data_IF_711627470202
#
_entry.id   IF_711627470202
#
_cell.length_a   1.000
_cell.length_b   1.000
_cell.length_c   1.000
_cell.angle_alpha   90.00
_cell.angle_beta   90.00
_cell.angle_gamma   90.00
#
_symmetry.space_group_name_H-M   'P 1'
#
loop_
_entity.id
_entity.type
_entity.pdbx_description
1 polymer ?
#
# COMPACT_ATOMS: atom_id res chain seq x y z
N UNK A 1 20.02 22.98 -11.18
CA UNK A 1 19.77 23.20 -9.21
C UNK A 1 19.90 21.54 -8.80
N UNK A 2 19.60 21.18 -8.00
CA UNK A 2 19.60 19.59 -7.33
C UNK A 2 17.57 19.95 -7.37
N UNK A 3 17.03 18.94 -7.81
CA UNK A 3 15.60 18.75 -7.50
C UNK A 3 15.25 17.64 -6.06
N UNK A 4 14.88 17.76 -5.04
CA UNK A 4 14.46 16.45 -3.99
C UNK A 4 13.10 15.89 -4.75
N UNK A 5 13.78 14.07 -4.33
CA UNK A 5 12.36 13.19 -4.67
C UNK A 5 12.16 12.85 -2.68
N UNK A 6 10.90 12.78 -2.52
CA UNK A 6 10.51 11.67 -1.44
C UNK A 6 9.65 10.42 -1.78
N UNK A 7 9.78 9.60 -1.17
CA UNK A 7 9.25 8.53 -0.91
C UNK A 7 7.66 8.63 -0.24
N UNK A 8 6.93 8.28 -0.70
CA UNK A 8 5.49 7.78 -0.09
C UNK A 8 4.92 6.45 -0.23
N UNK A 9 4.00 6.10 1.18
CA UNK A 9 3.85 4.94 1.19
C UNK A 9 2.23 5.23 1.69
N UNK A 10 0.88 5.39 0.09
CA UNK A 10 0.00 5.22 0.38
C UNK A 10 -1.02 4.57 0.80
N UNK A 11 -0.44 3.08 0.56
CA UNK A 11 -1.47 1.96 1.05
C UNK A 11 -1.88 2.03 2.55
N UNK A 12 -0.95 2.27 3.30
CA UNK A 12 -1.08 1.80 4.73
C UNK A 12 -0.34 3.22 5.68
N UNK A 13 -0.36 2.72 6.63
CA UNK A 13 0.28 4.01 7.56
C UNK A 13 0.97 3.37 9.16
N UNK A 14 2.08 3.53 9.67
CA UNK A 14 2.17 3.36 10.75
C UNK A 14 1.28 2.71 11.93
N UNK A 15 0.94 2.09 12.94
CA UNK A 15 0.28 1.70 13.95
C UNK A 15 0.17 2.53 15.08
N UNK A 16 1.27 3.71 14.83
CA UNK A 16 1.58 4.82 15.97
C UNK A 16 1.21 6.26 15.19
N UNK A 17 0.29 5.86 13.73
CA UNK A 17 -0.11 7.14 12.66
C UNK A 17 -1.72 8.11 13.42
N UNK A 18 -0.97 9.29 13.41
CA UNK A 18 -2.37 10.36 13.87
C UNK A 18 -3.39 9.63 13.59
N UNK A 19 -3.15 9.10 12.45
CA UNK A 19 -5.01 8.29 11.61
C UNK A 19 -5.47 7.29 12.98
N UNK A 20 -4.49 6.79 13.50
CA UNK A 20 -4.94 5.79 14.11
C UNK A 20 -5.95 6.45 15.43
N UNK A 21 -5.46 7.82 15.51
CA UNK A 21 -5.96 8.48 17.00
C UNK A 21 -7.35 9.13 16.16
N UNK A 22 -7.28 9.86 15.44
CA UNK A 22 -8.19 10.75 15.11
C UNK A 22 -8.68 10.26 14.28
N UNK A 23 -8.76 9.33 13.16
CA UNK A 23 -9.84 8.60 12.54
C UNK A 23 -9.46 7.08 12.39
N UNK A 24 -9.98 6.29 13.24
CA UNK A 24 -9.76 5.18 13.58
C UNK A 24 -10.55 4.17 12.70
N UNK A 25 -11.44 4.57 12.05
CA UNK A 25 -12.35 4.16 11.26
C UNK A 25 -11.65 3.71 9.72
N UNK A 26 -10.56 5.04 9.85
CA UNK A 26 -9.62 5.21 8.09
C UNK A 26 -9.13 3.42 8.04
N UNK A 27 -9.19 2.89 9.09
CA UNK A 27 -8.65 1.21 8.71
C UNK A 27 -9.75 -0.08 8.32
N UNK A 28 -8.98 -0.65 7.47
CA UNK A 28 -9.77 -1.80 7.37
C UNK A 28 -9.14 -2.54 8.73
N UNK A 29 -10.99 -2.98 9.22
CA UNK A 29 -10.76 -3.67 10.73
C UNK A 29 -12.23 -4.67 11.03
N UNK A 30 -11.88 -5.24 11.53
CA UNK A 30 -13.44 -6.12 12.46
C UNK A 30 -13.80 -5.89 13.70
N UNK A 31 -15.02 -6.74 13.82
CA UNK A 31 -15.20 -6.96 15.45
C UNK A 31 -14.94 -7.83 16.24
N UNK A 32 -14.20 -8.96 15.47
CA UNK A 32 -13.77 -10.14 16.11
C UNK A 32 -12.68 -10.65 15.64
N UNK A 33 -11.54 -11.20 15.64
CA UNK A 33 -10.35 -11.73 15.06
C UNK A 33 -10.81 -12.70 14.05
N UNK A 34 -9.98 -12.39 12.95
CA UNK A 34 -10.07 -13.05 11.75
C UNK A 34 -9.69 -14.82 12.21
N UNK A 35 -8.86 -15.26 13.06
CA UNK A 35 -8.62 -16.61 13.24
C UNK A 35 -9.55 -16.59 14.65
N UNK A 36 -10.00 -17.91 15.29
CA UNK A 36 -10.25 -18.27 16.46
C UNK A 36 -9.22 -18.30 17.59
N UNK A 37 -8.22 -18.92 17.35
CA UNK A 37 -7.01 -18.78 18.00
C UNK A 37 -6.05 -17.61 18.50
N UNK A 38 -6.51 -16.59 17.54
CA UNK A 38 -5.58 -15.50 17.63
C UNK A 38 -5.56 -14.83 19.47
N UNK A 39 -4.53 -14.61 19.85
CA UNK A 39 -4.18 -14.40 21.40
C UNK A 39 -3.15 -12.67 20.86
N UNK A 40 -3.85 -11.93 22.16
CA UNK A 40 -3.60 -10.70 22.15
C UNK A 40 -2.72 -10.03 23.24
N UNK A 41 -2.37 -10.90 24.19
CA UNK A 41 -1.84 -10.91 25.66
C UNK A 41 0.14 -10.42 25.67
N UNK A 42 0.20 -9.74 24.64
CA UNK A 42 1.43 -8.97 24.91
C UNK A 42 1.57 -7.67 25.49
N UNK A 43 2.27 -7.01 25.69
CA UNK A 43 2.27 -6.15 26.14
C UNK A 43 1.44 -4.73 25.43
N UNK A 44 1.24 -3.83 26.21
CA UNK A 44 0.83 -2.49 25.20
C UNK A 44 1.92 -1.87 24.65
N UNK A 45 1.53 -1.21 22.96
CA UNK A 45 2.64 -0.74 22.46
C UNK A 45 1.92 0.66 22.35
N UNK A 46 0.33 0.95 22.80
CA UNK A 46 0.68 2.92 21.93
C UNK A 46 1.36 3.33 23.47
N UNK A 47 1.31 4.86 23.70
CA UNK A 47 2.05 5.49 23.97
C UNK A 47 0.59 6.45 24.60
N UNK A 48 0.22 6.56 23.81
CA UNK A 48 -1.70 6.82 24.29
C UNK A 48 -2.31 6.60 25.46
N UNK A 49 -2.88 7.43 26.16
CA UNK A 49 -3.57 7.22 27.32
C UNK A 49 -4.81 6.50 27.22
N UNK A 50 -5.66 6.59 25.89
CA UNK A 50 -6.87 6.60 25.80
C UNK A 50 -6.98 5.02 24.94
N UNK A 51 -6.05 4.73 24.32
CA UNK A 51 -6.36 3.16 23.84
C UNK A 51 -5.19 2.43 23.94
N UNK A 52 -4.94 1.18 23.72
CA UNK A 52 -4.21 -0.37 23.67
C UNK A 52 -3.93 -0.43 22.25
N UNK A 53 -3.12 -0.93 22.08
CA UNK A 53 -2.60 -1.77 21.15
C UNK A 53 -1.63 -2.48 21.23
N UNK A 54 -2.02 -3.99 20.84
CA UNK A 54 -1.44 -5.04 21.23
C UNK A 54 -1.63 -5.96 19.62
N UNK A 55 0.02 -6.44 19.48
CA UNK A 55 0.40 -7.26 18.33
C UNK A 55 -0.55 -8.78 18.61
N UNK A 56 -0.58 -9.87 17.62
CA UNK A 56 -1.04 -11.51 17.69
C UNK A 56 0.30 -11.87 18.49
N UNK A 57 -0.26 -12.86 19.33
CA UNK A 57 0.81 -13.19 19.75
C UNK A 57 2.09 -14.51 19.44
N UNK A 58 1.36 -14.80 18.07
CA UNK A 58 1.75 -15.42 17.22
C UNK A 58 3.35 -14.59 16.42
N UNK A 59 3.05 -13.60 16.60
CA UNK A 59 4.23 -12.78 15.70
C UNK A 59 5.57 -12.63 16.92
N UNK A 60 5.07 -12.16 18.38
CA UNK A 60 6.41 -12.17 19.50
C UNK A 60 7.21 -13.96 19.63
N UNK A 61 6.30 -14.69 19.10
CA UNK A 61 6.66 -16.29 19.22
C UNK A 61 7.45 -16.83 18.25
N UNK A 62 7.10 -15.73 16.75
CA UNK A 62 7.58 -16.27 15.14
C UNK A 62 7.03 -17.74 14.86
N UNK A 63 5.73 -17.97 15.79
CA UNK A 63 4.99 -19.32 15.16
C UNK A 63 4.02 -18.62 13.95
N UNK A 64 3.80 -17.64 13.57
CA UNK A 64 2.39 -17.40 12.68
C UNK A 64 2.85 -15.62 12.13
N UNK A 65 2.19 -15.46 11.09
CA UNK A 65 2.61 -14.25 10.72
C UNK A 65 1.36 -13.08 10.81
N UNK A 66 1.25 -12.78 11.93
CA UNK A 66 -0.23 -11.81 12.77
C UNK A 66 -1.13 -10.94 11.44
N UNK A 67 -1.94 -11.49 11.05
CA UNK A 67 -2.14 -10.30 10.31
C UNK A 67 -3.36 -9.00 10.46
N UNK A 68 -3.70 -9.26 11.81
CA UNK A 68 -4.40 -8.09 12.65
C UNK A 68 -3.49 -7.83 13.64
N UNK A 69 -3.97 -6.29 14.45
CA UNK A 69 -3.77 -6.08 15.64
C UNK A 69 -4.84 -5.53 16.56
N UNK A 70 -5.17 -5.72 17.68
CA UNK A 70 -5.98 -5.32 18.34
C UNK A 70 -5.72 -3.97 19.08
N UNK A 71 -7.14 -2.92 18.53
CA UNK A 71 -7.01 -1.54 19.22
C UNK A 71 -8.18 -1.84 20.27
N UNK A 72 -8.33 -0.95 21.68
CA UNK A 72 -8.65 -1.21 22.45
C UNK A 72 -8.97 0.65 22.53
N UNK A 73 -9.59 0.80 22.78
CA UNK A 73 -10.72 2.30 23.09
C UNK A 73 -11.04 1.82 24.89
N UNK A 74 -10.45 2.80 25.51
CA UNK A 74 -10.51 2.94 26.85
C UNK A 74 -11.64 3.21 27.44
N UNK A 75 -11.94 4.26 26.50
CA UNK A 75 -13.24 5.66 27.00
C UNK A 75 -14.89 4.36 26.36
N UNK A 76 -14.48 4.16 25.85
CA UNK A 76 -16.06 3.25 25.41
C UNK A 76 -16.06 1.79 25.46
N UNK A 77 -14.74 0.92 25.76
CA UNK A 77 -14.78 -0.79 25.85
C UNK A 77 -14.32 -1.12 24.66
N UNK A 78 -14.71 -0.16 23.16
CA UNK A 78 -15.03 -1.00 21.80
C UNK A 78 -13.47 -1.52 21.55
N UNK A 79 -13.62 -2.69 21.11
CA UNK A 79 -12.39 -3.55 20.40
C UNK A 79 -12.39 -3.44 19.14
N UNK A 80 -11.69 -3.10 18.51
CA UNK A 80 -11.50 -3.58 17.17
C UNK A 80 -10.29 -4.29 16.63
N UNK A 81 -10.20 -5.31 15.43
CA UNK A 81 -9.26 -5.67 15.25
C UNK A 81 -8.51 -5.33 13.58
N UNK A 82 -7.36 -4.70 13.87
CA UNK A 82 -7.21 -3.87 12.54
C UNK A 82 -6.18 -4.58 11.83
N UNK A 83 -6.30 -4.90 10.00
CA UNK A 83 -5.47 -5.24 9.92
C UNK A 83 -4.19 -4.60 9.33
N UNK A 84 -2.86 -5.45 9.23
CA UNK A 84 -1.77 -4.72 9.04
C UNK A 84 -1.79 -4.41 7.80
N UNK A 85 -0.79 -3.81 6.87
CA UNK A 85 -0.18 -3.30 5.23
C UNK A 85 -0.10 -4.30 5.02
N UNK A 86 -0.04 -4.89 3.64
CA UNK A 86 0.25 -5.74 2.74
C UNK A 86 0.37 -5.17 1.52
N UNK A 87 1.59 -5.37 0.86
CA UNK A 87 1.80 -4.79 -0.24
C UNK A 87 1.80 -6.04 -1.61
N UNK A 88 1.45 -7.25 -1.21
CA UNK A 88 0.91 -8.02 -2.31
C UNK A 88 1.56 -9.51 -2.16
N UNK A 89 1.81 -9.30 -1.00
CA UNK A 89 2.91 -10.71 -0.71
C UNK A 89 2.55 -11.49 0.91
N UNK A 90 2.82 -12.59 0.96
CA UNK A 90 2.22 -13.65 2.03
C UNK A 90 2.65 -13.08 3.29
N UNK A 91 3.37 -12.18 3.85
CA UNK A 91 4.07 -11.30 4.94
C UNK A 91 3.68 -9.86 4.74
N UNK A 92 2.14 -9.58 5.98
CA UNK A 92 1.93 -8.48 6.50
C UNK A 92 3.29 -7.41 7.00
N UNK A 93 3.04 -6.62 7.53
CA UNK A 93 4.15 -5.81 7.31
C UNK A 93 3.83 -5.64 9.15
N UNK A 94 3.97 -6.03 10.00
CA UNK A 94 3.44 -5.65 11.34
C UNK A 94 3.67 -4.47 12.40
N UNK A 95 4.37 -3.64 11.99
CA UNK A 95 4.07 -2.36 12.46
C UNK A 95 2.91 -1.14 11.54
N UNK A 96 3.23 -1.62 10.66
CA UNK A 96 1.69 -0.86 10.05
C UNK A 96 0.26 -1.22 9.98
N UNK A 97 -0.74 -0.57 9.16
CA UNK A 97 -2.14 -0.73 9.65
C UNK A 97 -2.87 -0.26 7.86
N UNK A 98 -3.34 -0.89 7.47
CA UNK A 98 -4.14 -0.85 6.54
C UNK A 98 -5.16 0.08 5.98
N UNK A 99 -4.95 0.93 5.12
CA UNK A 99 -5.81 1.88 4.85
C UNK A 99 -7.38 1.26 4.01
N UNK A 100 -8.68 1.62 3.98
CA UNK A 100 -9.38 1.05 3.70
C UNK A 100 -9.90 2.25 2.73
N UNK A 101 -9.55 2.15 1.23
CA UNK A 101 -9.49 2.69 0.15
C UNK A 101 -10.99 2.47 -0.34
N UNK A 102 -12.16 2.07 0.12
CA UNK A 102 -13.78 1.43 -0.31
C UNK A 102 -14.38 3.30 0.06
N UNK A 103 -13.58 3.78 1.42
CA UNK A 103 -14.29 5.08 1.56
C UNK A 103 -13.69 6.31 0.90
N UNK A 104 -14.23 6.66 0.16
CA UNK A 104 -14.01 7.75 -0.31
C UNK A 104 -13.58 9.08 0.42
N UNK A 105 -13.49 9.23 1.58
CA UNK A 105 -13.12 10.14 2.59
C UNK A 105 -11.54 9.57 2.71
N UNK A 106 -11.51 8.31 3.24
CA UNK A 106 -10.28 7.66 3.16
C UNK A 106 -9.34 8.10 1.62
N UNK A 107 -9.73 8.15 0.76
CA UNK A 107 -8.89 8.22 -0.78
C UNK A 107 -8.75 9.75 -0.88
N UNK A 108 -9.78 10.77 -0.03
CA UNK A 108 -9.69 12.18 -0.52
C UNK A 108 -8.44 12.62 0.66
N UNK A 109 -8.47 11.51 2.04
CA UNK A 109 -7.23 12.09 2.71
C UNK A 109 -5.70 11.42 2.43
N UNK A 110 -5.45 10.66 1.46
CA UNK A 110 -4.67 10.44 0.72
C UNK A 110 -3.79 11.27 0.08
N UNK A 111 -5.32 11.36 -0.92
CA UNK A 111 -4.77 11.95 -1.92
C UNK A 111 -3.97 13.81 -1.66
N UNK A 112 -4.55 14.46 -0.35
CA UNK A 112 -4.71 15.76 0.15
C UNK A 112 -3.24 15.82 0.60
N UNK A 113 -2.57 14.42 1.48
CA UNK A 113 -1.46 13.86 1.83
C UNK A 113 -0.25 13.98 0.42
N UNK A 114 -0.57 13.18 -0.73
CA UNK A 114 0.22 13.29 -1.97
C UNK A 114 0.04 14.76 -2.69
N UNK A 115 -1.06 15.88 -2.34
CA UNK A 115 -1.10 17.11 -2.85
C UNK A 115 0.41 17.87 -1.65
N UNK A 116 0.53 17.50 -0.27
CA UNK A 116 0.94 17.83 0.61
C UNK A 116 2.57 17.72 0.12
N UNK A 117 2.61 16.50 -0.33
CA UNK A 117 4.04 16.23 -0.54
C UNK A 117 5.03 16.55 -1.60
N UNK A 118 3.75 16.70 -3.05
CA UNK A 118 4.08 17.48 -4.08
C UNK A 118 4.41 18.63 -3.77
N UNK A 119 3.43 19.89 -2.87
CA UNK A 119 4.15 21.24 -2.63
C UNK A 119 5.48 21.85 -2.29
N UNK A 120 6.40 20.77 -1.47
CA UNK A 120 7.82 20.56 -1.16
C UNK A 120 8.64 19.83 -2.31
N UNK A 121 8.24 18.74 -2.32
CA UNK A 121 8.90 17.85 -3.51
C UNK A 121 8.65 17.77 -5.04
N UNK A 122 8.97 17.73 -6.39
CA UNK A 122 9.41 17.80 -7.56
C UNK A 122 9.17 16.42 -8.05
N UNK A 123 9.67 15.73 -7.19
CA UNK A 123 9.47 14.28 -7.41
C UNK A 123 8.84 13.35 -6.29
N UNK A 124 7.94 12.31 -6.50
CA UNK A 124 7.53 11.42 -5.57
C UNK A 124 7.47 10.47 -6.09
N UNK A 125 8.16 9.33 -5.14
CA UNK A 125 8.05 7.80 -5.65
C UNK A 125 7.41 7.03 -4.43
N UNK A 126 6.33 6.37 -5.08
CA UNK A 126 5.24 5.74 -4.52
C UNK A 126 5.56 4.24 -4.38
N UNK A 127 5.48 4.15 -2.94
CA UNK A 127 5.89 2.45 -2.85
C UNK A 127 4.47 1.19 -2.98
N UNK A 128 5.21 0.46 -3.30
CA UNK A 128 3.75 -0.51 -3.84
C UNK A 128 2.82 -0.11 -4.46
N UNK A 129 2.65 0.76 -5.32
CA UNK A 129 1.72 1.62 -5.88
C UNK A 129 0.52 0.57 -6.75
N UNK A 130 1.33 -0.59 -6.88
CA UNK A 130 0.48 -1.70 -8.03
C UNK A 130 -1.26 -2.16 -6.76
N UNK A 131 -0.72 -2.29 -5.39
CA UNK A 131 -1.20 -2.70 -4.21
C UNK A 131 -2.93 -2.15 -4.72
N UNK A 132 -2.92 -0.67 -4.36
CA UNK A 132 -3.77 0.55 -4.79
C UNK A 132 -4.62 0.49 -5.89
N UNK A 133 -3.93 -0.54 -7.24
CA UNK A 133 -5.50 -0.46 -8.68
C UNK A 133 -6.43 -1.15 -7.83
N UNK A 134 -7.68 -0.50 -8.66
CA UNK A 134 -8.84 -1.60 -8.27
C UNK A 134 -8.73 -2.66 -8.04
N UNK A 135 -8.17 -3.48 -9.06
CA UNK A 135 -8.26 -4.76 -9.76
C UNK A 135 -7.14 -5.30 -8.57
N UNK A 136 -5.97 -5.14 -7.87
CA UNK A 136 -5.74 -5.59 -6.58
C UNK A 136 -5.99 -4.92 -5.10
N UNK A 137 -6.20 -4.06 -5.29
CA UNK A 137 -7.19 -4.28 -4.17
C UNK A 137 -7.95 -4.69 -3.92
N UNK A 138 -9.28 -5.17 -4.50
CA UNK A 138 -10.30 -5.78 -4.72
C UNK A 138 -9.75 -7.00 -4.44
N UNK A 139 -8.74 -7.20 -4.92
CA UNK A 139 -7.61 -8.96 -5.17
C UNK A 139 -7.71 -9.10 -3.42
N UNK A 140 -7.74 -8.61 -3.37
CA UNK A 140 -5.89 -8.28 -1.59
C UNK A 140 -6.94 -8.26 -0.17
N UNK A 141 -8.23 -7.23 -0.92
CA UNK A 141 -9.01 -7.09 0.35
C UNK A 141 -10.50 -7.07 0.24
N UNK A 142 -10.82 -7.01 -0.88
CA UNK A 142 -12.08 -7.71 -0.68
C UNK A 142 -12.74 -8.78 -2.26
N UNK A 143 -12.40 -9.68 -1.82
CA UNK A 143 -12.81 -10.70 -3.09
C UNK A 143 -13.89 -11.04 -3.42
N UNK A 144 -14.05 -11.51 -4.78
CA UNK A 144 -15.45 -11.55 -5.20
C UNK A 144 -16.08 -12.99 -4.34
N UNK A 145 -17.22 -13.20 -4.02
CA UNK A 145 -17.58 -14.37 -3.66
C UNK A 145 -17.08 -15.32 -4.33
N UNK A 146 -17.05 -16.58 -3.10
CA UNK A 146 -16.39 -18.11 -3.54
C UNK A 146 -15.27 -18.13 -4.22
N UNK A 147 -14.45 -16.77 -4.38
CA UNK A 147 -12.76 -16.86 -4.80
C UNK A 147 -11.69 -16.84 -3.85
N UNK A 148 -11.57 -16.43 -2.44
CA UNK A 148 -11.00 -16.25 -1.61
C UNK A 148 -10.28 -15.52 -1.83
N UNK A 149 -9.44 -14.77 -1.18
CA UNK A 149 -8.84 -13.70 -0.82
C UNK A 149 -7.04 -14.82 -0.56
N UNK A 150 -5.73 -14.12 -1.21
CA UNK A 150 -4.70 -14.11 -0.38
C UNK A 150 -4.40 -14.83 0.76
N UNK A 151 -5.34 -13.94 1.85
CA UNK A 151 -5.69 -14.06 3.16
C UNK A 151 -6.51 -14.99 3.27
N UNK A 152 -6.93 -16.17 3.70
CA UNK A 152 -8.73 -16.48 3.81
C UNK A 152 -9.17 -15.47 4.72
N UNK A 153 -9.14 -15.37 5.77
CA UNK A 153 -9.63 -14.28 6.25
C UNK A 153 -10.39 -13.35 5.79
N UNK A 154 -9.95 -13.12 4.68
CA UNK A 154 -10.39 -11.64 3.81
C UNK A 154 -11.62 -12.40 2.88
N UNK A 155 -11.94 -13.29 3.06
CA UNK A 155 -13.68 -13.88 2.29
C UNK A 155 -14.51 -13.27 2.81
N UNK A 156 -14.09 -13.35 4.31
CA UNK A 156 -15.09 -12.63 5.37
C UNK A 156 -15.43 -11.09 4.38
N UNK A 157 -14.71 -10.54 3.94
CA UNK A 157 -14.96 -9.25 3.59
C UNK A 157 -15.05 -8.96 1.65
N UNK A 158 -16.10 -10.33 1.53
CA UNK A 158 -15.80 -10.86 -0.32
C UNK A 158 -16.91 -9.48 -0.65
N UNK A 159 -16.79 -9.00 -1.58
CA UNK A 159 -18.07 -8.07 -2.26
C UNK A 159 -18.07 -8.97 -4.06
N UNK A 160 -19.21 -8.43 -4.21
CA UNK A 160 -19.33 -8.26 -5.59
C UNK A 160 -18.54 -7.15 -6.52
N UNK A 161 -18.72 -7.57 -8.08
CA UNK A 161 -17.88 -6.53 -8.72
C UNK A 161 -19.00 -5.83 -8.51
N UNK A 162 -20.04 -5.47 -8.84
CA UNK A 162 -21.07 -3.99 -8.59
C UNK A 162 -20.79 -3.22 -7.32
N UNK A 163 -20.43 -4.15 -6.09
CA UNK A 163 -21.03 -3.88 -4.80
C UNK A 163 -19.62 -2.72 -5.05
N UNK A 164 -18.15 -3.60 -4.98
CA UNK A 164 -16.83 -2.74 -5.30
C UNK A 164 -16.76 -1.94 -6.10
N UNK A 165 -17.58 -1.39 -6.93
CA UNK A 165 -17.39 -0.52 -8.51
C UNK A 165 -18.21 0.87 -7.90
N UNK A 166 -19.73 0.51 -7.22
CA UNK A 166 -20.23 1.38 -6.27
C UNK A 166 -19.50 2.18 -5.29
N UNK A 167 -18.39 1.87 -4.70
CA UNK A 167 -17.79 1.83 -3.25
C UNK A 167 -16.54 2.76 -3.75
N UNK A 168 -15.83 2.25 -5.12
CA UNK A 168 -14.70 2.58 -5.35
C UNK A 168 -14.62 2.79 -6.88
N UNK A 169 -15.65 3.97 -7.35
CA UNK A 169 -15.85 3.82 -8.91
C UNK A 169 -15.09 4.28 -9.79
N UNK A 170 -13.89 5.15 -9.61
CA UNK A 170 -12.98 5.62 -10.12
C UNK A 170 -11.71 5.19 -9.65
N UNK A 171 -10.51 4.61 -10.78
CA UNK A 171 -9.44 3.99 -10.29
C UNK A 171 -8.44 5.08 -10.04
N UNK A 172 -7.95 4.81 -8.66
CA UNK A 172 -7.18 6.10 -7.49
C UNK A 172 -5.87 6.34 -8.27
N UNK A 173 -5.60 5.74 -8.98
CA UNK A 173 -4.11 6.56 -9.45
C UNK A 173 -4.38 7.16 -10.39
N UNK A 174 -5.62 7.06 -11.48
CA UNK A 174 -5.83 7.58 -12.33
C UNK A 174 -6.39 9.19 -11.92
N UNK A 175 -7.27 9.34 -10.90
CA UNK A 175 -7.11 10.46 -10.43
C UNK A 175 -6.37 11.21 -9.93
N UNK A 176 -5.23 10.52 -9.04
CA UNK A 176 -4.06 11.39 -8.72
C UNK A 176 -3.52 11.84 -9.48
N UNK A 177 -3.20 10.93 -10.48
CA UNK A 177 -2.61 11.72 -11.87
C UNK A 177 -3.71 12.75 -12.59
N UNK A 178 -4.31 12.53 -12.50
CA UNK A 178 -5.13 13.83 -13.31
C UNK A 178 -5.42 15.07 -12.53
N UNK A 179 -5.43 15.21 -11.27
CA UNK A 179 -5.26 16.17 -10.43
C UNK A 179 -4.25 16.94 -10.19
N UNK A 180 -3.01 15.97 -9.80
CA UNK A 180 -1.64 16.46 -10.03
C UNK A 180 -1.28 17.19 -11.03
N UNK A 181 -1.48 16.62 -12.38
CA UNK A 181 -1.21 17.15 -13.89
C UNK A 181 -1.86 18.60 -13.90
N UNK A 182 -2.97 18.78 -13.52
CA UNK A 182 -4.02 19.94 -13.58
C UNK A 182 -3.69 21.06 -12.18
N UNK A 183 -2.92 20.30 -11.41
CA UNK A 183 -2.78 21.36 -9.96
C UNK A 183 -1.36 21.55 -10.15
N UNK A 184 -0.76 20.76 -9.73
CA UNK A 184 1.13 20.52 -9.92
C UNK A 184 1.99 20.04 -11.28
N UNK A 185 1.36 20.58 -12.25
CA UNK A 185 1.78 20.01 -13.56
C UNK A 185 3.68 19.98 -13.78
N UNK A 186 4.31 20.11 -12.72
CA UNK A 186 5.46 20.07 -12.59
C UNK A 186 6.28 18.88 -11.85
N UNK A 187 5.34 18.42 -11.21
CA UNK A 187 5.62 17.35 -10.08
C UNK A 187 5.81 15.45 -11.07
N UNK A 188 6.98 15.11 -10.98
CA UNK A 188 7.56 13.79 -11.29
C UNK A 188 6.63 12.88 -10.40
N UNK A 189 5.34 11.95 -11.14
CA UNK A 189 5.38 11.03 -10.28
C UNK A 189 5.81 9.55 -11.09
N UNK A 190 6.67 8.72 -10.11
CA UNK A 190 7.31 7.67 -9.88
C UNK A 190 6.65 6.22 -9.07
N UNK A 191 6.21 5.39 -10.39
CA UNK A 191 5.43 4.40 -9.59
C UNK A 191 6.70 3.00 -9.20
N UNK A 192 6.75 2.35 -7.80
CA UNK A 192 6.87 1.19 -7.94
C UNK A 192 5.58 0.24 -8.02
N UNK A 193 6.22 -0.51 -9.30
CA UNK A 193 4.76 -1.27 -9.85
C UNK A 193 5.47 -2.53 -10.21
N UNK A 194 4.88 -4.07 -9.44
CA UNK A 194 5.26 -5.05 -10.05
C UNK A 194 4.25 -5.93 -10.76
N UNK A 195 5.02 -7.63 -11.59
CA UNK A 195 3.31 -7.78 -11.61
C UNK A 195 3.47 -7.65 -13.16
N UNK A 196 4.18 -7.47 -13.85
CA UNK A 196 3.89 -6.72 -14.89
C UNK A 196 3.11 -5.69 -15.26
N UNK A 197 2.74 -4.57 -14.27
CA UNK A 197 2.08 -3.48 -14.39
C UNK A 197 2.60 -2.47 -14.94
N UNK A 198 3.89 -2.27 -15.08
CA UNK A 198 4.87 -1.44 -15.72
C UNK A 198 3.85 -0.54 -16.50
N UNK A 199 3.67 -1.08 -17.61
CA UNK A 199 3.25 -0.81 -19.12
C UNK A 199 1.64 0.11 -18.37
N UNK A 200 0.69 -0.93 -17.49
CA UNK A 200 0.08 -0.39 -17.17
C UNK A 200 -0.26 1.29 -16.89
N UNK A 201 0.74 1.10 -15.62
CA UNK A 201 1.24 2.50 -15.09
C UNK A 201 1.23 4.01 -16.04
N UNK A 202 2.13 3.76 -16.77
CA UNK A 202 2.29 4.73 -17.37
C UNK A 202 1.34 4.74 -19.16
N UNK A 203 0.75 4.03 -19.40
CA UNK A 203 0.24 4.09 -20.86
C UNK A 203 -1.47 4.19 -20.56
N UNK A 204 -1.84 3.34 -19.23
CA UNK A 204 -3.18 3.50 -19.18
C UNK A 204 -3.54 4.25 -18.13
N UNK A 205 -2.55 4.43 -16.60
CA UNK A 205 -3.13 5.54 -15.87
C UNK A 205 -1.79 6.93 -15.78
N UNK A 206 -1.29 7.21 -16.89
CA UNK A 206 -0.72 8.42 -17.07
C UNK A 206 0.53 8.72 -15.91
N UNK A 207 0.75 7.25 -15.32
CA UNK A 207 2.16 7.61 -14.33
C UNK A 207 3.60 8.32 -15.11
N UNK A 208 4.09 9.12 -14.81
CA UNK A 208 5.48 9.42 -15.31
C UNK A 208 6.51 8.25 -15.97
N UNK A 209 6.65 8.01 -14.37
CA UNK A 209 7.86 7.47 -15.08
C UNK A 209 7.40 5.81 -13.77
N UNK A 210 7.72 4.23 -14.16
CA UNK A 210 7.64 3.16 -12.86
C UNK A 210 8.69 2.58 -12.83
N UNK A 211 9.56 1.58 -11.83
CA UNK A 211 10.28 0.88 -12.07
C UNK A 211 10.54 0.12 -12.76
N UNK A 212 11.54 -0.24 -13.08
CA UNK A 212 11.82 -1.58 -14.14
C UNK A 212 12.28 -2.83 -13.22
N UNK A 213 11.53 -3.35 -12.65
CA UNK A 213 11.33 -4.74 -11.47
C UNK A 213 12.28 -5.75 -12.24
N UNK A 214 12.25 -5.77 -13.72
CA UNK A 214 13.02 -7.17 -14.38
C UNK A 214 14.61 -6.74 -14.26
N UNK A 215 14.48 -5.26 -14.70
CA UNK A 215 15.79 -4.80 -14.42
C UNK A 215 16.76 -4.82 -13.54
N UNK A 216 15.66 -4.44 -12.45
CA UNK A 216 16.64 -4.39 -10.93
C UNK A 216 16.77 -5.77 -10.35
N UNK A 217 15.98 -6.86 -10.98
CA UNK A 217 16.49 -8.14 -10.48
C UNK A 217 17.52 -9.03 -11.00
N UNK A 218 18.05 -8.58 -12.40
CA UNK A 218 18.79 -8.82 -13.32
C UNK A 218 20.37 -8.40 -12.82
N UNK A 219 20.38 -7.05 -12.52
CA UNK A 219 21.12 -6.05 -11.66
C UNK A 219 21.45 -6.73 -10.19
N UNK A 220 20.72 -6.55 -9.74
CA UNK A 220 21.19 -7.63 -8.64
C UNK A 220 21.59 -9.26 -8.42
N UNK A 221 21.41 -9.49 -9.18
CA UNK A 221 21.66 -11.02 -9.73
C UNK A 221 23.06 -10.50 -10.53
N UNK A 222 23.68 -9.82 -11.06
CA UNK A 222 24.60 -9.34 -11.83
C UNK A 222 24.57 -10.31 -13.28
N UNK A 223 23.55 -10.37 -13.90
CA UNK A 223 22.96 -11.02 -15.25
C UNK A 223 23.45 -10.19 -16.42
N UNK A 224 24.88 -9.54 -16.65
CA UNK A 224 24.75 -8.67 -17.45
C UNK A 224 24.68 -8.89 -18.76
N UNK A 225 24.54 -10.31 -19.11
CA UNK A 225 24.83 -10.74 -20.55
C UNK A 225 23.48 -10.76 -20.82
N UNK A 226 22.05 -11.33 -19.62
CA UNK A 226 21.11 -10.82 -20.10
C UNK A 226 20.17 -9.75 -20.19
N UNK A 227 21.06 -9.20 -19.25
CA UNK A 227 20.40 -7.69 -19.36
C UNK A 227 20.69 -7.07 -20.88
N UNK A 228 21.93 -7.11 -21.32
CA UNK A 228 22.55 -6.59 -22.74
C UNK A 228 21.46 -6.61 -23.89
N UNK A 229 21.02 -8.38 -23.54
CA UNK A 229 20.37 -9.00 -24.47
C UNK A 229 18.58 -8.61 -24.62
N UNK A 230 17.99 -8.54 -23.37
CA UNK A 230 17.02 -8.44 -23.31
C UNK A 230 16.83 -6.74 -23.60
N UNK A 231 17.62 -5.83 -23.60
CA UNK A 231 17.02 -4.46 -23.58
C UNK A 231 17.57 -3.97 -24.68
N UNK A 232 18.50 -4.55 -25.72
CA UNK A 232 18.92 -4.21 -26.65
C UNK A 232 20.35 -3.26 -26.91
N UNK A 233 20.54 -2.94 -25.39
CA UNK A 233 21.49 -2.10 -25.10
C UNK A 233 23.14 -2.49 -25.08
N UNK A 234 24.05 -1.94 -26.16
CA UNK A 234 25.28 -2.06 -26.33
C UNK A 234 26.17 -2.16 -24.85
N UNK A 235 27.13 -2.34 -24.52
CA UNK A 235 28.37 -1.85 -23.61
C UNK A 235 28.37 -0.60 -23.22
N UNK A 236 28.50 0.46 -24.02
CA UNK A 236 28.65 1.76 -24.27
C UNK A 236 27.43 2.50 -23.59
N UNK A 237 25.84 2.05 -23.79
CA UNK A 237 24.67 3.03 -23.61
C UNK A 237 24.79 2.52 -21.96
N UNK A 238 25.20 1.46 -21.63
CA UNK A 238 24.62 0.90 -20.24
C UNK A 238 25.86 2.22 -19.25
N UNK A 239 27.07 2.81 -19.34
CA UNK A 239 27.53 3.82 -19.10
C UNK A 239 27.37 5.43 -19.07
N UNK A 240 26.55 5.28 -20.33
CA UNK A 240 25.99 6.46 -20.30
C UNK A 240 24.69 7.02 -19.86
N UNK A 241 23.77 6.32 -19.99
CA UNK A 241 22.47 6.04 -19.13
C UNK A 241 22.62 6.28 -17.64
N UNK A 242 24.09 6.16 -16.91
CA UNK A 242 24.03 6.80 -15.57
C UNK A 242 24.75 7.86 -15.14
N UNK A 243 24.66 8.72 -16.27
CA UNK A 243 25.20 10.18 -16.03
C UNK A 243 24.60 11.48 -16.26
N UNK A 244 23.86 10.94 -17.27
CA UNK A 244 22.52 11.63 -17.91
C UNK A 244 21.34 11.87 -17.44
#
# INVERSE_FOLDING_TARGET
GIRLASDMVPNHTGIFSKWMIEHPDYFIQSDFPPFPNYKFTGANLSDDPNFEIRIEDGYWSHSDAAVVFQRIDKKTGSIKYIYHGNDGTNMPWNDTAQLNMLKADVREAVIQMIFNVARRFSIIRFDAAMTLTKRHFSRLWFPQPGKGGDIPSRADHALTKDEFDSLFPVEFWREVVDRINNEMPETLLLAEAFWLMEGYFVRSLGMHRVYNSAFMHMMMKEENELLLKKYNINQTQVVSGWLG
#
